data_IF_916601010673
#
_entry.id   IF_916601010673
#
_cell.length_a   1.000
_cell.length_b   1.000
_cell.length_c   1.000
_cell.angle_alpha   90.00
_cell.angle_beta   90.00
_cell.angle_gamma   90.00
#
_symmetry.space_group_name_H-M   'P 1'
#
loop_
_entity.id
_entity.type
_entity.pdbx_description
1 polymer ?
#
# COMPACT_ATOMS: atom_id res chain seq x y z
N UNK A 1 -23.39 16.67 2.55
CA UNK A 1 -22.33 15.68 2.65
C UNK A 1 -23.74 14.37 1.80
N UNK A 2 -23.01 14.17 0.66
CA UNK A 2 -23.57 12.94 -0.19
C UNK A 2 -22.52 12.11 0.60
N UNK A 3 -22.41 10.75 0.42
CA UNK A 3 -21.87 9.20 0.80
C UNK A 3 -20.35 9.11 0.46
N UNK A 4 -20.32 10.07 -0.98
CA UNK A 4 -18.91 10.67 -1.06
C UNK A 4 -17.93 10.96 -0.62
N UNK A 5 -18.54 12.24 -0.33
CA UNK A 5 -18.07 12.84 0.51
C UNK A 5 -17.46 12.73 2.52
N UNK A 6 -18.28 11.85 2.55
CA UNK A 6 -17.84 11.50 3.83
C UNK A 6 -16.54 10.23 3.91
N UNK A 7 -16.94 9.99 2.87
CA UNK A 7 -15.67 8.93 2.03
C UNK A 7 -14.26 9.48 1.93
N UNK A 8 -14.64 10.71 1.20
CA UNK A 8 -13.34 10.87 0.64
C UNK A 8 -12.63 12.16 2.26
N UNK A 9 -13.55 12.53 2.82
CA UNK A 9 -13.24 12.92 4.01
C UNK A 9 -12.15 11.53 5.05
N UNK A 10 -12.96 10.69 5.21
CA UNK A 10 -12.36 9.60 5.75
C UNK A 10 -11.23 9.36 5.23
N UNK A 11 -11.05 9.19 4.34
CA UNK A 11 -9.96 8.77 3.14
C UNK A 11 -8.50 9.72 3.63
N UNK A 12 -8.97 10.80 3.30
CA UNK A 12 -7.68 12.06 3.71
C UNK A 12 -7.51 11.84 4.93
N UNK A 13 -8.30 11.92 5.98
CA UNK A 13 -7.68 11.94 7.56
C UNK A 13 -6.64 10.22 7.70
N UNK A 14 -7.08 9.48 7.13
CA UNK A 14 -6.38 8.14 7.14
C UNK A 14 -5.23 8.30 6.42
N UNK A 15 -4.89 9.03 5.03
CA UNK A 15 -3.76 8.63 4.84
C UNK A 15 -2.94 9.82 5.27
N UNK A 16 -3.20 10.57 6.00
CA UNK A 16 -2.33 11.91 7.11
C UNK A 16 -2.27 10.83 7.88
N UNK A 17 -2.83 10.14 8.49
CA UNK A 17 -2.35 9.06 9.42
C UNK A 17 -1.15 7.80 8.98
N UNK A 18 -1.38 7.36 7.64
CA UNK A 18 -0.54 6.84 6.87
C UNK A 18 0.74 6.86 6.82
N UNK A 19 1.15 8.94 6.62
CA UNK A 19 2.17 9.34 6.37
C UNK A 19 3.07 9.29 7.62
N UNK A 20 2.53 9.94 9.04
CA UNK A 20 2.77 9.92 10.08
C UNK A 20 3.37 8.54 10.65
N UNK A 21 2.84 7.41 10.19
CA UNK A 21 3.10 5.95 10.35
C UNK A 21 4.36 6.14 9.61
N UNK A 22 4.95 6.33 8.54
CA UNK A 22 5.53 5.59 8.10
C UNK A 22 6.69 6.82 8.73
N UNK A 23 6.91 8.22 9.09
CA UNK A 23 7.25 8.52 9.40
C UNK A 23 8.13 7.65 10.88
N UNK A 24 7.16 7.28 10.88
CA UNK A 24 7.61 7.04 12.98
C UNK A 24 8.29 5.15 12.38
N UNK A 25 8.00 4.78 11.49
CA UNK A 25 8.83 3.28 11.20
C UNK A 25 10.37 3.92 10.45
N UNK A 26 10.56 4.99 10.11
CA UNK A 26 11.66 5.76 9.61
C UNK A 26 12.38 5.74 10.62
N UNK A 27 12.03 6.45 11.46
CA UNK A 27 12.73 6.77 12.84
C UNK A 27 12.84 6.30 13.60
N UNK A 28 12.15 4.74 13.84
CA UNK A 28 12.11 3.75 14.64
C UNK A 28 13.08 2.56 14.11
N UNK A 29 13.27 2.80 12.88
CA UNK A 29 14.24 1.44 12.36
C UNK A 29 12.89 0.32 11.93
N UNK A 30 11.89 0.25 12.17
CA UNK A 30 11.02 -0.67 12.00
C UNK A 30 10.74 -0.64 10.39
N UNK A 31 9.89 -2.16 10.21
CA UNK A 31 9.98 -2.05 8.67
C UNK A 31 8.24 -3.03 8.59
N UNK A 32 8.03 -2.13 7.43
CA UNK A 32 6.16 -2.36 7.65
C UNK A 32 5.74 -3.23 6.24
N UNK A 33 5.26 -4.57 6.09
CA UNK A 33 5.35 -5.28 4.90
C UNK A 33 3.55 -5.27 4.89
N UNK A 34 2.84 -4.88 3.62
CA UNK A 34 1.66 -5.54 3.44
C UNK A 34 1.74 -6.34 2.53
N UNK A 35 0.69 -7.19 2.13
CA UNK A 35 0.33 -8.09 1.23
C UNK A 35 -1.38 -7.96 1.15
N UNK A 36 -1.49 -7.40 -0.18
CA UNK A 36 -2.89 -7.83 -0.68
C UNK A 36 -3.21 -8.66 -1.27
N UNK A 37 -3.91 -9.73 -1.51
CA UNK A 37 -4.78 -10.99 -2.00
C UNK A 37 -6.42 -10.58 -2.28
N UNK A 38 -6.64 -11.03 -3.24
CA UNK A 38 -7.89 -11.20 -3.33
C UNK A 38 -7.80 -11.65 -4.92
N UNK A 39 -9.51 -12.31 -5.45
CA UNK A 39 -9.71 -12.16 -6.73
C UNK A 39 -9.44 -11.09 -7.80
N UNK A 40 -9.75 -11.07 -9.30
CA UNK A 40 -9.49 -10.62 -10.04
C UNK A 40 -10.34 -9.98 -10.07
N UNK A 41 -10.47 -8.59 -10.34
CA UNK A 41 -11.32 -7.08 -9.94
C UNK A 41 -11.42 -6.94 -8.99
N UNK A 42 -11.11 -7.30 -7.56
CA UNK A 42 -11.64 -7.10 -6.31
C UNK A 42 -11.06 -5.83 -5.97
N UNK A 43 -10.49 -4.81 -6.72
CA UNK A 43 -10.18 -3.78 -6.24
C UNK A 43 -8.63 -3.53 -5.66
N UNK A 44 -8.06 -4.49 -5.89
CA UNK A 44 -6.47 -4.59 -5.10
C UNK A 44 -5.81 -3.42 -6.00
N UNK A 45 -5.74 -2.82 -6.70
CA UNK A 45 -4.55 -2.12 -7.53
C UNK A 45 -5.36 -0.41 -7.02
N UNK A 46 -6.39 -0.46 -6.42
CA UNK A 46 -7.30 1.07 -6.21
C UNK A 46 -6.68 1.22 -4.29
N UNK A 47 -6.83 -0.14 -3.94
CA UNK A 47 -6.37 0.03 -2.34
C UNK A 47 -5.02 0.20 -2.39
N UNK A 48 -3.85 -0.55 -3.24
CA UNK A 48 -2.58 0.38 -3.26
C UNK A 48 -2.41 1.63 -4.19
N UNK A 49 -3.27 1.95 -4.82
CA UNK A 49 -3.27 3.79 -5.00
C UNK A 49 -3.17 4.84 -3.68
N UNK A 50 -4.27 4.36 -3.29
CA UNK A 50 -4.96 4.95 -2.31
C UNK A 50 -3.72 4.61 -0.56
N UNK A 51 -3.34 3.89 -0.85
CA UNK A 51 -2.39 3.46 0.94
C UNK A 51 -1.09 4.22 0.22
N UNK A 52 -0.27 4.52 -1.31
CA UNK A 52 0.76 4.91 -1.10
C UNK A 52 0.55 5.93 -1.98
N UNK A 53 -0.63 6.88 -2.62
CA UNK A 53 -0.86 8.08 -2.97
C UNK A 53 0.45 9.52 -2.36
N UNK A 54 0.25 9.56 -1.27
CA UNK A 54 0.84 10.41 -0.37
C UNK A 54 2.29 10.29 0.31
N UNK A 55 2.40 8.75 -0.02
CA UNK A 55 3.62 8.13 0.73
C UNK A 55 4.89 8.71 -0.34
N UNK A 56 6.43 9.01 0.63
CA UNK A 56 7.46 8.96 -0.32
C UNK A 56 7.76 7.87 -1.09
N UNK A 57 7.96 7.87 -2.43
CA UNK A 57 8.12 6.71 -3.10
C UNK A 57 9.57 6.60 -3.39
N UNK A 58 10.49 6.67 -2.60
CA UNK A 58 11.76 6.28 -1.92
C UNK A 58 11.82 5.49 -0.89
N UNK A 59 10.83 5.59 -0.23
CA UNK A 59 10.86 4.61 1.16
C UNK A 59 9.66 4.01 0.91
N UNK A 60 8.80 3.50 -0.14
CA UNK A 60 7.75 3.05 -0.54
C UNK A 60 8.11 2.50 -1.31
N UNK A 61 7.94 0.56 -1.35
CA UNK A 61 8.36 0.17 -2.77
C UNK A 61 7.03 -0.77 -2.85
N UNK A 62 6.34 -0.88 -3.76
CA UNK A 62 5.10 -1.31 -4.18
C UNK A 62 5.91 -2.46 -4.96
N UNK A 63 5.46 -3.79 -5.14
CA UNK A 63 6.12 -4.60 -5.62
C UNK A 63 4.83 -5.48 -6.30
N UNK A 64 4.97 -5.84 -7.53
CA UNK A 64 3.64 -6.40 -8.92
C UNK A 64 4.89 -7.99 -8.53
N UNK A 65 4.88 -8.72 -8.19
CA UNK A 65 5.82 -9.90 -8.53
C UNK A 65 5.63 -10.81 -10.02
N UNK A 66 5.82 -10.69 -10.99
CA UNK A 66 5.38 -11.43 -12.27
C UNK A 66 5.72 -13.07 -11.95
N UNK A 67 5.12 -13.88 -13.22
CA UNK A 67 5.12 -15.05 -13.38
C UNK A 67 6.76 -15.53 -12.95
N UNK A 68 7.47 -16.83 -11.65
CA UNK A 68 8.60 -16.69 -11.20
C UNK A 68 9.40 -17.43 -12.61
N UNK A 69 10.53 -17.40 -12.29
CA UNK A 69 11.63 -17.29 -13.67
C UNK A 69 11.59 -19.09 -13.53
N UNK A 70 12.68 -20.18 -14.24
CA UNK A 70 12.49 -21.33 -14.29
C UNK A 70 13.44 -21.20 -12.82
N UNK A 71 14.70 -20.63 -12.77
CA UNK A 71 15.72 -20.67 -11.69
C UNK A 71 14.21 -20.75 -10.31
N UNK A 72 13.60 -19.58 -9.94
CA UNK A 72 13.34 -19.25 -9.28
C UNK A 72 11.73 -20.14 -8.26
N UNK A 73 11.32 -21.05 -9.57
CA UNK A 73 10.01 -22.13 -9.18
C UNK A 73 10.82 -23.32 -8.58
N UNK A 74 12.55 -23.44 -8.58
CA UNK A 74 13.23 -24.38 -7.77
C UNK A 74 13.81 -23.73 -6.05
N UNK A 75 13.65 -22.36 -6.00
CA UNK A 75 13.95 -22.15 -4.51
C UNK A 75 12.70 -21.89 -3.38
N UNK A 76 13.26 -22.16 -2.34
CA UNK A 76 12.54 -21.97 -1.33
C UNK A 76 13.18 -20.91 -0.22
#
# INVERSE_FOLDING_TARGET
MGKSDDYEDALEALQVQLVASQAWTIETGVRTLIVLEGRDSAGKDGAIKRITEFMSPRQTRVVALPKPTERETTQW
#
